data_IF_405769209304
#
_entry.id   IF_405769209304
#
_cell.length_a   1.000
_cell.length_b   1.000
_cell.length_c   1.000
_cell.angle_alpha   90.00
_cell.angle_beta   90.00
_cell.angle_gamma   90.00
#
_symmetry.space_group_name_H-M   'P 1'
#
loop_
_entity.id
_entity.type
_entity.pdbx_description
1 polymer ?
#
# COMPACT_ATOMS: atom_id res chain seq x y z
N UNK A 1 1.22 -59.20 -33.35
CA UNK A 1 1.56 -58.25 -32.22
C UNK A 1 1.53 -57.14 -32.73
N UNK A 2 0.33 -56.07 -32.94
CA UNK A 2 0.26 -54.96 -33.52
C UNK A 2 0.96 -54.01 -31.82
N UNK A 3 2.16 -53.19 -32.03
CA UNK A 3 2.49 -51.99 -31.11
C UNK A 3 1.52 -51.20 -30.94
N UNK A 4 1.14 -51.00 -30.01
CA UNK A 4 -0.28 -49.83 -29.72
C UNK A 4 0.24 -48.82 -29.08
N UNK A 5 1.45 -48.05 -29.73
CA UNK A 5 2.63 -47.23 -28.68
C UNK A 5 2.47 -45.73 -29.35
N UNK A 6 1.17 -45.49 -30.28
CA UNK A 6 0.90 -44.23 -30.84
C UNK A 6 -0.75 -43.35 -30.18
N UNK A 7 -0.67 -43.79 -29.16
CA UNK A 7 -1.91 -42.98 -29.09
C UNK A 7 -2.19 -41.60 -28.31
N UNK A 8 -1.67 -40.65 -29.39
CA UNK A 8 -1.19 -39.09 -29.11
C UNK A 8 -2.83 -38.58 -28.47
N UNK A 9 -2.91 -38.29 -27.63
CA UNK A 9 -4.16 -38.05 -26.80
C UNK A 9 -4.16 -35.99 -27.10
N UNK A 10 -4.67 -35.87 -28.21
CA UNK A 10 -5.26 -34.54 -28.68
C UNK A 10 -6.55 -34.02 -27.82
N UNK A 11 -5.84 -33.04 -27.13
CA UNK A 11 -6.70 -32.11 -26.12
C UNK A 11 -8.32 -31.48 -27.58
N UNK A 12 -7.21 -30.88 -28.27
CA UNK A 12 -8.18 -30.05 -29.36
C UNK A 12 -9.20 -31.09 -30.04
N UNK A 13 -8.84 -32.23 -30.82
CA UNK A 13 -9.06 -33.14 -31.64
C UNK A 13 -9.33 -34.65 -31.27
N UNK A 14 -9.94 -34.43 -30.09
CA UNK A 14 -10.07 -36.29 -29.90
C UNK A 14 -10.59 -36.93 -31.08
N UNK A 15 -10.06 -38.25 -31.15
CA UNK A 15 -10.44 -39.31 -32.52
C UNK A 15 -11.69 -40.13 -32.23
N UNK A 16 -11.41 -40.71 -30.85
CA UNK A 16 -11.80 -41.70 -30.27
C UNK A 16 -13.39 -40.70 -29.34
N UNK A 17 -14.19 -42.01 -28.89
CA UNK A 17 -15.22 -41.54 -28.09
C UNK A 17 -14.91 -41.37 -26.65
N UNK A 18 -13.98 -41.98 -26.02
CA UNK A 18 -13.42 -41.95 -25.06
C UNK A 18 -12.21 -40.88 -24.78
N UNK A 19 -11.30 -40.27 -25.91
CA UNK A 19 -10.50 -39.36 -25.69
C UNK A 19 -11.91 -37.95 -25.22
N UNK A 20 -12.97 -38.34 -26.18
CA UNK A 20 -14.33 -36.60 -26.32
C UNK A 20 -14.30 -36.70 -25.01
N UNK A 21 -14.89 -37.75 -24.25
CA UNK A 21 -15.20 -38.18 -22.59
C UNK A 21 -14.21 -37.26 -22.21
N UNK A 22 -12.88 -37.58 -21.94
CA UNK A 22 -11.69 -37.01 -21.12
C UNK A 22 -11.87 -35.95 -21.42
N UNK A 23 -11.73 -35.10 -22.68
CA UNK A 23 -11.46 -33.87 -22.83
C UNK A 23 -12.48 -33.08 -22.31
N UNK A 24 -13.57 -33.50 -22.05
CA UNK A 24 -14.89 -32.66 -22.04
C UNK A 24 -14.56 -32.88 -19.88
N UNK A 25 -14.21 -33.91 -19.42
CA UNK A 25 -13.65 -33.42 -17.98
C UNK A 25 -12.77 -32.84 -17.83
N UNK A 26 -11.73 -32.60 -18.68
CA UNK A 26 -10.48 -31.97 -18.17
C UNK A 26 -11.10 -30.60 -18.45
N UNK A 27 -12.20 -30.12 -19.66
CA UNK A 27 -12.46 -28.63 -19.65
C UNK A 27 -13.74 -28.48 -19.05
N UNK A 28 -14.55 -28.89 -18.88
CA UNK A 28 -15.02 -28.97 -17.34
C UNK A 28 -14.65 -28.79 -15.91
N UNK A 29 -13.80 -29.51 -15.63
CA UNK A 29 -12.76 -28.98 -14.26
C UNK A 29 -11.47 -27.38 -14.28
N UNK A 30 -11.04 -27.40 -15.84
CA UNK A 30 -10.73 -26.36 -16.13
C UNK A 30 -11.65 -24.83 -15.86
N UNK A 31 -13.05 -24.72 -16.56
CA UNK A 31 -13.67 -24.08 -16.74
C UNK A 31 -14.35 -23.63 -14.70
N UNK A 32 -14.53 -24.77 -14.27
CA UNK A 32 -15.26 -24.73 -12.40
C UNK A 32 -13.80 -23.96 -11.93
N UNK A 33 -12.65 -24.46 -12.07
CA UNK A 33 -11.47 -23.48 -11.97
C UNK A 33 -11.39 -22.19 -11.81
N UNK A 34 -11.54 -22.03 -13.18
CA UNK A 34 -11.48 -20.94 -13.60
C UNK A 34 -12.72 -19.80 -13.35
N UNK A 35 -13.84 -19.98 -12.96
CA UNK A 35 -14.60 -19.49 -12.69
C UNK A 35 -14.70 -19.18 -10.98
N UNK A 36 -14.27 -20.01 -10.57
CA UNK A 36 -13.94 -19.63 -9.04
C UNK A 36 -12.58 -18.95 -9.06
N UNK A 37 -11.36 -19.05 -9.59
CA UNK A 37 -10.59 -17.74 -10.24
C UNK A 37 -11.33 -16.40 -10.13
N UNK A 38 -11.70 -16.17 -11.53
CA UNK A 38 -12.01 -15.00 -12.00
C UNK A 38 -13.27 -14.19 -11.51
N UNK A 39 -14.35 -15.73 -11.28
CA UNK A 39 -15.46 -15.28 -10.90
C UNK A 39 -15.35 -14.18 -9.36
N UNK A 40 -14.76 -14.56 -8.57
CA UNK A 40 -13.99 -14.25 -7.23
C UNK A 40 -13.58 -12.76 -7.12
N UNK A 41 -12.82 -12.63 -8.47
CA UNK A 41 -12.07 -11.32 -8.60
C UNK A 41 -13.07 -10.71 -9.58
N UNK A 42 -13.71 -10.87 -9.86
CA UNK A 42 -15.03 -9.78 -10.47
C UNK A 42 -16.00 -9.80 -9.39
N UNK A 43 -16.27 -10.49 -8.53
CA UNK A 43 -17.13 -10.36 -7.64
C UNK A 43 -16.41 -9.41 -6.15
N UNK A 44 -15.28 -9.77 -6.14
CA UNK A 44 -14.30 -8.32 -5.41
C UNK A 44 -14.78 -6.82 -5.97
N UNK A 45 -14.74 -6.73 -7.44
CA UNK A 45 -14.30 -5.69 -7.62
C UNK A 45 -15.43 -4.79 -8.11
N UNK A 46 -17.03 -5.39 -8.14
CA UNK A 46 -17.92 -4.98 -7.83
C UNK A 46 -18.59 -4.81 -6.33
N UNK A 47 -18.14 -5.55 -5.24
CA UNK A 47 -18.72 -5.38 -3.82
C UNK A 47 -17.28 -3.96 -3.60
N UNK A 48 -16.30 -3.82 -3.93
CA UNK A 48 -15.38 -3.15 -3.23
C UNK A 48 -15.65 -1.56 -3.49
N UNK A 49 -16.00 -0.85 -2.21
CA UNK A 49 -16.51 0.86 -2.67
C UNK A 49 -14.76 1.33 -1.71
N UNK A 50 -14.95 2.56 -2.75
CA UNK A 50 -14.25 3.63 -2.21
C UNK A 50 -14.32 4.11 -0.78
N UNK A 51 -13.48 3.97 0.29
CA UNK A 51 -13.69 4.00 1.61
C UNK A 51 -12.50 4.99 2.11
N UNK A 52 -12.56 6.01 2.63
CA UNK A 52 -11.54 7.10 2.76
C UNK A 52 -11.11 6.14 4.71
N UNK A 53 -9.95 6.45 4.57
CA UNK A 53 -9.76 6.84 6.07
C UNK A 53 -9.69 7.55 7.06
N UNK A 54 -9.98 7.42 8.15
CA UNK A 54 -9.74 8.64 9.30
C UNK A 54 -8.71 9.78 9.37
N UNK A 55 -7.99 9.33 8.48
CA UNK A 55 -6.78 10.27 8.49
C UNK A 55 -7.35 11.58 7.31
N UNK A 56 -8.14 10.84 6.19
CA UNK A 56 -8.44 11.54 5.19
C UNK A 56 -9.87 12.29 5.71
N UNK A 57 -10.09 11.82 6.74
CA UNK A 57 -11.60 13.02 7.32
C UNK A 57 -11.29 13.59 7.86
N UNK A 58 -10.00 13.34 8.58
CA UNK A 58 -9.51 14.82 9.61
C UNK A 58 -8.69 15.94 8.67
N UNK A 59 -7.95 15.43 7.99
CA UNK A 59 -7.64 16.19 7.00
C UNK A 59 -8.27 17.40 6.21
N UNK A 60 -9.58 16.69 5.24
CA UNK A 60 -10.20 17.82 5.11
C UNK A 60 -10.97 18.54 5.86
N UNK A 61 -11.59 17.96 7.10
CA UNK A 61 -11.99 19.36 7.99
C UNK A 61 -10.88 20.10 8.31
N UNK A 62 -9.57 20.06 8.62
CA UNK A 62 -8.84 20.49 9.40
C UNK A 62 -8.86 21.94 7.74
N UNK A 63 -8.65 20.85 6.42
CA UNK A 63 -7.63 21.64 5.50
C UNK A 63 -9.19 23.07 5.36
N UNK A 64 -10.64 22.38 5.58
CA UNK A 64 -11.75 23.05 5.33
C UNK A 64 -11.55 24.50 6.05
N UNK A 65 -11.71 23.77 7.51
CA UNK A 65 -11.49 24.84 8.96
C UNK A 65 -10.13 26.43 8.38
N UNK A 66 -9.27 25.65 8.06
CA UNK A 66 -7.93 26.45 8.06
C UNK A 66 -8.24 27.51 6.60
N UNK A 67 -8.74 27.10 5.71
CA UNK A 67 -9.02 27.68 4.18
C UNK A 67 -10.10 28.89 4.79
N UNK A 68 -10.95 28.96 5.32
CA UNK A 68 -12.11 29.88 6.03
C UNK A 68 -11.00 30.08 7.07
N UNK A 69 -10.20 30.56 7.52
CA UNK A 69 -9.23 31.35 8.19
C UNK A 69 -9.69 30.97 9.69
N UNK A 70 -9.36 29.67 9.89
CA UNK A 70 -9.65 28.66 11.56
C UNK A 70 -8.73 29.04 11.85
N UNK A 71 -8.54 29.32 13.01
CA UNK A 71 -6.43 29.49 13.99
C UNK A 71 -6.77 28.43 14.84
N UNK A 72 -7.54 27.46 14.87
CA UNK A 72 -7.15 26.34 15.82
C UNK A 72 -6.76 25.45 16.03
N UNK A 73 -6.34 24.90 17.16
CA UNK A 73 -4.47 24.04 17.43
C UNK A 73 -5.16 22.87 17.22
N UNK A 74 -5.60 22.43 17.32
CA UNK A 74 -5.96 20.94 17.23
C UNK A 74 -6.38 20.93 15.57
N UNK A 75 -7.40 21.79 14.56
CA UNK A 75 -7.41 21.31 13.14
C UNK A 75 -5.85 22.28 12.42
N UNK A 76 -5.10 22.85 13.61
CA UNK A 76 -3.86 22.95 12.86
C UNK A 76 -2.83 21.25 12.71
N UNK A 77 -2.86 20.66 13.68
CA UNK A 77 -2.48 19.93 14.33
C UNK A 77 -2.86 18.43 13.35
N UNK A 78 -4.17 18.19 13.25
CA UNK A 78 -4.81 17.30 12.20
C UNK A 78 -4.25 17.69 10.88
N UNK A 79 -4.17 18.32 10.50
CA UNK A 79 -4.10 18.78 8.84
C UNK A 79 -2.52 18.54 8.67
N UNK A 80 -1.26 18.67 9.98
CA UNK A 80 -0.32 18.31 9.54
C UNK A 80 -0.17 16.59 9.95
N UNK A 81 -0.35 16.19 10.97
CA UNK A 81 -0.45 14.87 11.25
C UNK A 81 -0.93 14.00 9.92
N UNK A 82 -2.01 14.82 9.47
CA UNK A 82 -2.49 13.32 8.28
C UNK A 82 -1.77 13.54 6.92
N UNK A 83 -1.15 14.38 6.86
CA UNK A 83 0.33 14.65 5.70
C UNK A 83 1.61 13.75 6.33
N UNK A 84 1.75 13.46 7.42
CA UNK A 84 2.35 12.96 7.79
C UNK A 84 2.97 11.35 7.69
N UNK A 85 1.36 11.13 8.45
CA UNK A 85 0.72 9.87 8.02
C UNK A 85 1.31 9.48 6.57
N UNK A 86 0.54 10.16 6.02
CA UNK A 86 0.73 10.16 4.51
C UNK A 86 1.94 9.65 3.91
N UNK A 87 2.83 11.20 4.01
CA UNK A 87 4.29 10.66 3.84
C UNK A 87 5.50 9.57 4.10
N UNK A 88 4.54 8.75 5.46
CA UNK A 88 4.86 7.82 5.90
C UNK A 88 4.77 6.35 4.86
N UNK A 89 4.21 6.44 4.38
CA UNK A 89 3.56 5.30 3.23
C UNK A 89 4.45 5.43 1.85
N UNK A 90 4.88 3.92 1.48
CA UNK A 90 5.92 3.51 0.58
C UNK A 90 6.13 3.63 -0.61
N UNK A 91 4.82 3.66 -1.07
CA UNK A 91 4.42 3.67 -2.43
C UNK A 91 4.06 5.38 -2.98
N UNK A 92 4.77 6.50 -2.61
CA UNK A 92 4.35 7.47 -3.01
C UNK A 92 5.15 8.03 -3.77
N UNK A 93 4.58 8.52 -4.98
CA UNK A 93 5.47 9.13 -5.81
C UNK A 93 6.09 10.58 -5.61
N UNK A 94 7.48 10.44 -6.30
CA UNK A 94 8.56 11.62 -6.41
C UNK A 94 7.21 12.99 -6.01
N UNK A 95 6.67 13.00 -7.44
CA UNK A 95 6.00 14.48 -7.52
C UNK A 95 5.24 14.34 -6.32
N UNK A 96 4.28 13.55 -5.93
CA UNK A 96 2.99 14.02 -4.88
C UNK A 96 3.84 13.90 -3.39
N UNK A 97 5.16 13.23 -3.25
CA UNK A 97 6.12 13.28 -2.38
C UNK A 97 6.72 14.50 -2.25
N UNK A 98 6.84 15.41 -2.75
CA UNK A 98 7.15 16.70 -2.90
C UNK A 98 5.90 17.64 -2.17
N UNK A 99 4.82 17.65 -2.87
CA UNK A 99 3.34 18.37 -2.45
C UNK A 99 3.25 18.38 -1.22
N UNK A 100 3.43 17.19 -0.46
CA UNK A 100 3.38 16.50 1.05
C UNK A 100 4.51 17.04 1.49
N UNK A 101 5.61 17.50 1.29
CA UNK A 101 7.06 18.06 2.17
C UNK A 101 6.47 19.28 1.84
N UNK A 102 6.19 20.28 0.79
CA UNK A 102 5.83 21.42 1.14
C UNK A 102 4.31 21.90 1.84
N UNK A 103 3.37 20.96 1.87
CA UNK A 103 2.28 20.85 2.76
C UNK A 103 2.95 20.65 4.47
N UNK A 104 3.35 19.81 4.47
CA UNK A 104 4.08 19.39 6.13
C UNK A 104 5.14 20.93 6.47
N UNK A 105 5.63 21.58 5.64
CA UNK A 105 6.20 22.79 5.49
C UNK A 105 4.91 24.01 6.14
N UNK A 106 4.18 24.19 5.61
CA UNK A 106 3.03 24.73 5.57
C UNK A 106 2.47 24.65 7.27
N UNK A 107 2.21 23.56 7.52
CA UNK A 107 1.74 22.74 8.82
C UNK A 107 2.48 23.56 9.76
N UNK A 108 3.91 22.97 9.65
CA UNK A 108 4.69 23.28 10.89
C UNK A 108 4.65 24.87 11.02
N UNK A 109 4.71 25.34 10.52
CA UNK A 109 4.79 27.29 10.18
C UNK A 109 3.68 27.66 10.61
N UNK A 110 2.20 27.13 10.64
CA UNK A 110 1.27 26.93 11.11
C UNK A 110 1.13 27.26 13.08
N UNK A 111 1.66 26.04 13.11
CA UNK A 111 1.89 25.52 14.60
C UNK A 111 3.14 26.28 15.18
N UNK A 112 4.13 26.78 14.79
CA UNK A 112 5.38 26.87 15.45
C UNK A 112 5.62 28.08 15.17
N UNK A 113 5.73 28.93 16.74
CA UNK A 113 5.95 30.48 16.38
C UNK A 113 6.89 30.74 15.63
N UNK A 114 7.12 31.78 15.09
CA UNK A 114 7.94 32.53 14.44
C UNK A 114 10.05 32.43 15.19
N UNK A 115 9.56 33.13 16.43
CA UNK A 115 10.89 33.28 17.41
C UNK A 115 11.72 31.61 17.67
N UNK A 116 11.03 30.64 17.19
CA UNK A 116 11.43 29.08 17.82
C UNK A 116 11.73 28.72 16.15
N UNK A 117 10.64 28.96 15.13
CA UNK A 117 11.27 28.63 13.83
C UNK A 117 12.14 29.24 12.98
N UNK A 118 12.25 30.58 13.34
CA UNK A 118 13.46 30.96 12.43
C UNK A 118 14.86 30.60 12.71
N UNK A 119 15.30 30.08 14.04
CA UNK A 119 16.48 29.42 14.26
C UNK A 119 16.17 28.01 14.03
N UNK A 120 15.22 27.73 13.88
CA UNK A 120 15.18 26.08 13.90
C UNK A 120 15.74 26.01 12.37
N UNK A 121 14.48 26.82 11.32
CA UNK A 121 15.21 26.58 9.93
C UNK A 121 16.25 27.25 10.00
N UNK A 122 16.97 28.40 9.83
CA UNK A 122 18.67 28.47 10.03
C UNK A 122 19.41 27.18 10.51
N UNK A 123 18.99 25.98 11.21
CA UNK A 123 20.15 25.14 10.91
C UNK A 123 19.79 23.87 9.92
N UNK A 124 18.98 24.39 9.01
CA UNK A 124 18.89 23.15 7.97
C UNK A 124 19.88 22.97 7.14
N UNK A 125 20.21 24.07 6.49
CA UNK A 125 21.56 24.34 5.62
C UNK A 125 22.68 23.55 6.07
N UNK A 126 23.01 23.54 7.07
CA UNK A 126 24.14 22.65 8.54
C UNK A 126 23.89 21.49 8.06
N UNK A 127 22.97 21.04 8.62
CA UNK A 127 22.39 19.64 8.45
C UNK A 127 22.15 18.60 6.70
N UNK A 128 21.74 19.58 6.12
CA UNK A 128 21.83 18.83 4.34
C UNK A 128 23.23 18.76 4.10
N UNK A 129 24.10 19.99 4.56
CA UNK A 129 25.42 19.72 4.30
C UNK A 129 26.39 18.52 5.22
N UNK A 130 25.90 18.38 5.68
CA UNK A 130 26.48 16.84 6.54
C UNK A 130 25.61 16.09 6.01
N UNK A 131 24.48 16.02 5.59
CA UNK A 131 23.80 14.67 4.66
C UNK A 131 24.62 14.33 3.50
N UNK A 132 25.06 15.58 2.80
CA UNK A 132 25.81 15.24 1.53
C UNK A 132 27.22 14.95 1.48
N UNK A 133 27.89 15.45 2.59
CA UNK A 133 29.53 14.76 3.24
C UNK A 133 29.11 13.27 3.28
N UNK A 134 28.23 12.89 4.17
CA UNK A 134 27.92 11.14 4.52
C UNK A 134 28.04 10.46 3.46
N UNK A 135 27.44 10.88 2.43
CA UNK A 135 27.55 10.16 1.22
C UNK A 135 28.81 9.38 0.65
N UNK A 136 29.65 10.10 0.67
CA UNK A 136 31.40 10.03 0.23
C UNK A 136 32.13 9.81 1.22
N UNK A 137 32.13 10.01 2.42
CA UNK A 137 33.23 9.75 4.08
C UNK A 137 32.92 7.87 4.38
N UNK A 138 34.25 7.17 4.63
CA UNK A 138 34.42 6.13 4.82
C UNK A 138 34.60 6.67 6.55
N UNK A 139 35.18 5.42 6.88
CA UNK A 139 35.70 5.11 8.13
C UNK A 139 35.42 5.89 9.77
N UNK A 140 36.16 6.44 10.22
CA UNK A 140 36.12 7.44 11.05
C UNK A 140 34.94 8.46 10.54
N UNK A 141 35.05 9.49 10.18
CA UNK A 141 34.64 10.38 9.22
C UNK A 141 32.95 9.90 9.23
N UNK A 142 32.39 8.99 8.38
CA UNK A 142 31.02 8.62 8.28
C UNK A 142 30.19 8.36 9.91
N UNK A 143 31.02 7.83 10.57
CA UNK A 143 30.34 7.56 12.25
C UNK A 143 30.51 8.86 12.79
N UNK A 144 31.16 10.12 12.89
CA UNK A 144 31.11 11.44 13.12
C UNK A 144 30.18 11.89 12.33
N UNK A 145 29.63 11.62 11.48
CA UNK A 145 28.71 12.76 10.30
C UNK A 145 27.68 12.11 11.08
N UNK A 146 27.19 10.55 10.81
CA UNK A 146 26.68 10.02 11.20
C UNK A 146 25.79 10.55 12.51
N UNK A 147 26.70 10.46 13.45
CA UNK A 147 26.51 10.72 15.24
C UNK A 147 26.00 12.51 15.06
N UNK A 148 26.55 13.11 14.41
CA UNK A 148 26.37 14.44 14.34
C UNK A 148 24.99 15.24 13.45
N UNK A 149 24.37 14.20 12.61
CA UNK A 149 23.63 13.93 12.24
C UNK A 149 22.53 14.05 12.79
N UNK A 150 22.25 12.88 13.77
CA UNK A 150 21.30 11.80 14.76
C UNK A 150 20.99 13.32 15.94
N UNK A 151 21.83 13.81 16.19
CA UNK A 151 22.48 14.95 17.28
C UNK A 151 21.14 16.09 16.74
N UNK A 152 22.30 16.39 15.61
CA UNK A 152 21.17 17.71 14.80
C UNK A 152 19.55 17.42 14.75
N UNK A 153 19.24 16.67 14.23
CA UNK A 153 18.00 16.05 13.81
C UNK A 153 17.14 16.13 15.66
N UNK A 154 17.53 15.20 16.60
CA UNK A 154 17.22 15.23 17.48
C UNK A 154 16.88 16.69 18.22
N UNK A 155 17.89 17.28 18.36
CA UNK A 155 17.70 18.33 18.45
C UNK A 155 16.47 19.43 18.02
N UNK A 156 15.99 19.16 16.61
CA UNK A 156 15.43 19.70 15.73
C UNK A 156 14.02 19.02 16.24
N UNK A 157 14.07 17.82 16.85
CA UNK A 157 12.76 17.26 16.63
C UNK A 157 12.40 17.66 18.47
N UNK A 158 13.20 17.62 19.48
CA UNK A 158 12.81 18.62 20.58
C UNK A 158 11.96 19.88 20.76
N UNK A 159 12.65 20.46 19.87
CA UNK A 159 12.32 21.88 19.56
C UNK A 159 10.29 21.75 18.77
N UNK A 160 10.16 21.18 18.22
CA UNK A 160 9.09 20.99 17.42
C UNK A 160 7.90 19.84 18.11
N UNK A 161 8.37 19.30 18.73
CA UNK A 161 7.40 18.33 19.97
C UNK A 161 6.46 18.72 20.82
N UNK A 162 6.65 19.75 21.36
CA UNK A 162 5.57 20.62 22.02
C UNK A 162 4.41 21.06 21.17
N UNK A 163 4.76 21.48 19.96
CA UNK A 163 3.71 22.20 19.06
C UNK A 163 2.88 21.03 18.25
N UNK A 164 3.55 19.78 17.91
CA UNK A 164 3.37 19.07 16.88
C UNK A 164 2.46 17.71 18.14
N UNK A 165 3.44 17.63 19.55
CA UNK A 165 2.58 16.65 19.89
C UNK A 165 3.02 15.07 19.72
N UNK A 166 4.31 15.01 18.62
CA UNK A 166 4.99 13.98 18.10
C UNK A 166 6.03 13.80 19.34
N UNK A 167 6.22 12.14 19.50
CA UNK A 167 7.03 11.25 20.65
C UNK A 167 8.25 11.86 19.92
N UNK A 168 9.07 12.07 20.51
CA UNK A 168 10.65 12.04 20.45
C UNK A 168 11.42 10.44 19.88
N UNK A 169 12.22 10.17 18.65
CA UNK A 169 12.22 9.27 18.46
C UNK A 169 11.10 8.15 17.58
N UNK A 170 9.87 9.03 17.77
CA UNK A 170 9.11 8.13 16.71
C UNK A 170 8.92 7.89 15.26
N UNK A 171 8.83 7.85 14.41
CA UNK A 171 8.40 7.81 13.09
C UNK A 171 7.92 8.73 12.30
N UNK A 172 7.12 9.02 12.95
CA UNK A 172 6.37 10.84 12.32
C UNK A 172 7.24 11.65 13.00
N UNK A 173 7.81 12.15 14.09
CA UNK A 173 9.35 13.44 14.08
C UNK A 173 9.89 12.97 13.08
N UNK A 174 10.77 11.69 12.77
CA UNK A 174 11.31 11.42 11.83
C UNK A 174 10.91 12.12 10.45
N UNK A 175 10.20 11.38 10.27
CA UNK A 175 9.50 11.80 9.11
C UNK A 175 9.54 13.48 8.58
N UNK A 176 8.68 14.30 9.84
CA UNK A 176 8.12 15.60 10.02
C UNK A 176 10.23 16.24 9.64
N UNK A 177 11.12 15.68 10.10
CA UNK A 177 12.64 16.14 10.16
C UNK A 177 12.84 16.10 8.75
N UNK A 178 12.73 15.44 7.99
CA UNK A 178 13.24 14.52 7.05
C UNK A 178 12.26 15.64 5.77
N UNK A 179 10.95 16.42 6.41
CA UNK A 179 10.62 16.75 5.18
C UNK A 179 11.06 18.10 5.61
N UNK A 180 11.79 18.95 6.54
CA UNK A 180 11.38 20.46 6.75
C UNK A 180 12.81 20.93 5.26
N UNK A 181 12.01 22.09 4.91
CA UNK A 181 12.88 23.22 4.02
C UNK A 181 13.13 24.19 4.54
N UNK A 182 14.02 25.42 4.39
CA UNK A 182 14.28 26.43 4.91
C UNK A 182 12.98 27.44 3.94
N UNK A 183 12.62 26.82 2.85
CA UNK A 183 11.26 27.58 1.77
C UNK A 183 10.08 26.62 2.04
N UNK A 184 8.69 27.67 2.02
CA UNK A 184 7.72 27.07 2.22
C UNK A 184 6.84 27.37 1.41
N UNK A 185 5.58 26.93 1.03
CA UNK A 185 4.04 27.84 0.71
C UNK A 185 4.10 28.56 1.46
N UNK A 186 3.26 30.10 0.89
CA UNK A 186 2.87 31.88 1.65
C UNK A 186 2.07 31.39 2.31
N UNK A 187 1.09 30.02 1.57
CA UNK A 187 -0.70 29.69 2.27
C UNK A 187 -1.12 28.63 1.59
N UNK A 188 -2.13 28.39 2.12
CA UNK A 188 -3.30 26.94 1.72
C UNK A 188 -3.44 27.14 0.16
N UNK A 189 -3.22 28.57 -0.37
CA UNK A 189 -3.93 29.11 -1.94
C UNK A 189 -2.62 28.97 -2.60
N UNK A 190 -1.44 28.36 -1.88
CA UNK A 190 0.13 28.69 -2.93
C UNK A 190 -0.26 27.01 -4.09
N UNK A 191 0.32 27.86 -5.28
CA UNK A 191 0.08 26.59 -5.99
C UNK A 191 1.23 25.62 -5.71
N UNK A 192 2.02 25.41 -5.31
CA UNK A 192 2.97 24.55 -4.50
C UNK A 192 2.24 23.25 -4.20
N UNK A 193 0.93 23.73 -3.38
CA UNK A 193 0.30 22.68 -2.85
C UNK A 193 -0.94 22.97 -3.00
N UNK A 194 -1.47 23.12 -4.15
CA UNK A 194 -3.13 23.04 -4.95
C UNK A 194 -3.23 21.94 -4.82
N UNK A 195 -2.74 20.99 -5.35
CA UNK A 195 -2.89 19.48 -5.62
C UNK A 195 -3.03 18.45 -4.20
N UNK A 196 -2.81 19.23 -3.13
CA UNK A 196 -2.29 18.67 -1.97
C UNK A 196 -3.54 17.98 -1.49
N UNK A 197 -4.99 18.18 -1.43
CA UNK A 197 -6.42 17.42 -1.24
C UNK A 197 -6.25 16.73 -2.34
N UNK A 198 -5.77 16.46 -3.35
CA UNK A 198 -6.18 15.59 -4.16
C UNK A 198 -5.42 14.05 -4.07
N UNK A 199 -4.46 14.71 -3.44
CA UNK A 199 -2.57 13.67 -3.29
C UNK A 199 -3.38 13.04 -2.10
N UNK A 200 -3.65 13.75 -0.94
CA UNK A 200 -4.08 13.19 0.07
C UNK A 200 -5.38 12.03 0.00
N UNK A 201 -6.64 12.27 -0.61
CA UNK A 201 -7.55 11.72 -1.40
C UNK A 201 -7.15 10.29 -2.16
N UNK A 202 -5.86 10.58 -3.26
CA UNK A 202 -5.41 9.55 -3.96
C UNK A 202 -4.44 8.17 -2.73
N UNK A 203 -3.99 8.53 -1.88
CA UNK A 203 -3.21 7.75 -0.90
C UNK A 203 -3.83 7.51 0.54
N UNK A 204 -5.06 7.85 0.63
CA UNK A 204 -5.70 7.79 1.79
C UNK A 204 -7.21 7.16 1.72
N UNK A 205 -7.31 7.38 0.33
CA UNK A 205 -8.56 6.71 0.05
C UNK A 205 -8.20 4.65 -0.48
N UNK A 206 -9.00 4.02 0.29
CA UNK A 206 -8.82 2.64 -0.39
C UNK A 206 -10.27 1.68 -0.67
N UNK A 207 -9.92 0.86 -1.53
CA UNK A 207 -11.01 -0.07 -1.72
C UNK A 207 -11.27 -1.06 -1.03
N UNK A 208 -12.30 -0.99 0.14
CA UNK A 208 -13.10 -1.64 0.97
C UNK A 208 -14.14 -2.29 0.54
N UNK A 209 -14.66 -3.74 0.84
CA UNK A 209 -15.09 -4.24 0.76
C UNK A 209 -15.85 -5.40 1.96
N UNK A 210 -16.86 -5.73 2.01
CA UNK A 210 -17.18 -6.86 3.18
C UNK A 210 -16.37 -8.04 3.51
N UNK A 211 -15.68 -8.46 1.84
CA UNK A 211 -14.84 -9.67 1.92
C UNK A 211 -13.58 -8.98 2.15
N UNK A 212 -13.33 -7.98 2.12
CA UNK A 212 -11.92 -7.87 2.70
C UNK A 212 -11.91 -7.38 3.81
N UNK A 213 -12.57 -6.79 4.59
CA UNK A 213 -12.92 -6.84 6.15
C UNK A 213 -13.03 -7.84 6.78
N UNK A 214 -14.11 -8.41 6.52
CA UNK A 214 -13.97 -10.14 7.37
C UNK A 214 -12.84 -10.89 7.80
N UNK A 215 -12.81 -11.39 8.52
CA UNK A 215 -11.46 -11.93 9.24
C UNK A 215 -11.59 -13.24 9.57
N UNK A 216 -11.40 -14.22 8.36
CA UNK A 216 -11.81 -16.00 8.11
C UNK A 216 -10.52 -16.43 9.01
N UNK A 217 -10.52 -17.19 10.33
CA UNK A 217 -9.38 -17.48 11.17
C UNK A 217 -7.74 -16.83 11.27
N UNK A 218 -8.64 -15.31 11.09
CA UNK A 218 -7.28 -14.42 11.71
C UNK A 218 -6.80 -13.84 10.55
N UNK A 219 -7.21 -14.00 9.42
CA UNK A 219 -6.68 -13.50 8.05
C UNK A 219 -8.19 -13.00 7.44
N UNK A 220 -7.80 -11.71 6.75
CA UNK A 220 -8.72 -10.78 5.45
C UNK A 220 -9.55 -12.37 4.60
N UNK A 221 -10.58 -12.13 4.90
CA UNK A 221 -11.29 -13.51 3.36
C UNK A 221 -10.91 -13.92 2.17
N UNK A 222 -10.55 -12.69 1.73
CA UNK A 222 -9.98 -12.55 0.24
C UNK A 222 -8.72 -13.52 0.13
N UNK A 223 -7.46 -13.35 1.35
CA UNK A 223 -6.22 -14.05 1.29
C UNK A 223 -6.92 -15.46 1.81
N UNK A 224 -7.29 -15.67 2.56
CA UNK A 224 -7.66 -17.17 2.67
C UNK A 224 -8.43 -17.76 1.11
N UNK A 225 -9.54 -17.18 1.00
CA UNK A 225 -10.21 -17.66 -0.72
C UNK A 225 -8.57 -17.52 -1.50
N UNK A 226 -8.08 -17.19 -1.93
CA UNK A 226 -7.01 -17.24 -2.88
C UNK A 226 -5.87 -17.86 -2.28
N UNK A 227 -5.68 -18.22 -1.39
CA UNK A 227 -4.39 -18.56 -0.95
C UNK A 227 -4.62 -19.97 -0.41
N UNK A 228 -5.76 -20.08 0.40
CA UNK A 228 -6.05 -21.69 0.68
C UNK A 228 -7.50 -22.14 0.11
N UNK A 229 -8.27 -21.57 -0.30
CA UNK A 229 -9.75 -22.54 -0.64
C UNK A 229 -9.03 -22.68 -2.46
N UNK A 230 -8.60 -22.01 -2.62
CA UNK A 230 -8.27 -22.22 -4.52
C UNK A 230 -7.60 -23.20 -4.41
N UNK A 231 -6.54 -23.35 -3.52
CA UNK A 231 -5.52 -24.89 -3.67
C UNK A 231 -6.06 -25.65 -3.51
N UNK A 232 -7.12 -25.62 -2.26
CA UNK A 232 -7.92 -27.14 -1.44
C UNK A 232 -8.68 -27.83 -3.09
N UNK A 233 -9.42 -26.63 -3.54
CA UNK A 233 -10.06 -26.50 -4.75
C UNK A 233 -9.54 -27.08 -6.06
N UNK A 234 -7.95 -26.90 -6.22
CA UNK A 234 -7.47 -27.51 -6.99
C UNK A 234 -6.94 -28.75 -6.80
N UNK A 235 -6.30 -29.26 -5.89
CA UNK A 235 -6.19 -30.49 -5.40
C UNK A 235 -7.44 -30.91 -5.31
N UNK A 236 -8.85 -30.58 -5.38
CA UNK A 236 -10.39 -31.63 -5.04
C UNK A 236 -10.53 -31.91 -6.67
N UNK A 237 -10.41 -30.81 -7.51
CA UNK A 237 -10.11 -31.03 -8.99
C UNK A 237 -9.34 -32.36 -9.38
N UNK A 238 -8.52 -32.29 -9.03
CA UNK A 238 -7.23 -33.05 -9.17
C UNK A 238 -7.85 -34.82 -8.67
N UNK A 239 -7.97 -34.87 -7.79
CA UNK A 239 -8.52 -35.95 -7.04
C UNK A 239 -9.97 -36.40 -7.94
N UNK A 240 -11.01 -35.52 -7.84
CA UNK A 240 -12.03 -36.07 -8.74
C UNK A 240 -11.56 -36.42 -10.11
N UNK A 241 -10.75 -35.56 -11.27
CA UNK A 241 -9.95 -36.00 -12.46
C UNK A 241 -9.78 -37.48 -12.18
N UNK A 242 -8.99 -37.98 -10.96
CA UNK A 242 -8.40 -39.66 -10.85
C UNK A 242 -9.32 -40.69 -10.97
N UNK A 243 -10.24 -40.16 -9.79
CA UNK A 243 -11.20 -41.18 -9.47
C UNK A 243 -12.33 -41.05 -10.81
N UNK A 244 -12.96 -40.13 -11.43
CA UNK A 244 -13.58 -40.59 -12.51
C UNK A 244 -12.76 -41.42 -13.52
N UNK A 245 -12.11 -40.59 -13.71
CA UNK A 245 -10.92 -41.96 -14.61
C UNK A 245 -10.37 -42.87 -14.45
N UNK A 246 -10.35 -43.59 -12.86
CA UNK A 246 -10.24 -45.29 -12.80
C UNK A 246 -11.60 -45.67 -13.06
N UNK A 247 -12.88 -45.16 -12.44
CA UNK A 247 -14.32 -45.35 -13.06
C UNK A 247 -14.07 -45.74 -14.32
N UNK A 248 -13.81 -45.20 -15.10
CA UNK A 248 -14.12 -45.41 -16.45
C UNK A 248 -13.50 -46.48 -17.32
N UNK A 249 -12.06 -46.42 -16.83
CA UNK A 249 -11.40 -47.18 -17.48
C UNK A 249 -11.75 -49.17 -16.72
N UNK A 250 -12.24 -48.98 -15.30
CA UNK A 250 -13.02 -50.41 -14.79
C UNK A 250 -14.37 -50.45 -15.16
N UNK A 251 -15.13 -49.21 -15.47
CA UNK A 251 -16.49 -49.78 -16.96
C UNK A 251 -15.67 -50.76 -18.15
N UNK A 252 -15.18 -49.81 -18.91
CA UNK A 252 -14.43 -50.01 -20.28
C UNK A 252 -13.59 -51.93 -20.12
N UNK A 253 -12.99 -52.13 -19.08
CA UNK A 253 -12.73 -53.32 -18.96
C UNK A 253 -13.54 -54.42 -18.76
N UNK A 254 -14.63 -53.94 -18.27
CA UNK A 254 -15.55 -54.93 -17.85
C UNK A 254 -16.53 -55.16 -19.47
N UNK A 255 -16.74 -54.28 -20.05
CA UNK A 255 -17.04 -54.19 -21.84
C UNK A 255 -16.50 -55.07 -22.50
N UNK A 256 -15.19 -55.18 -22.64
CA UNK A 256 -14.04 -56.34 -23.33
C UNK A 256 -14.16 -57.35 -22.96
#
# INVERSE_FOLDING_TARGET
MQSNSDYHFNLFQPYTQHGRKIRNLILSMLAIWAVAVFGFQILLKLVEKPTPEKSLIRFEAAYASLSGGGQDMAMKQDFLHSQILTAGKIAIKPADRKVLSDGINLGVRMLIPDTLLNPMLARLPALAAMKEKLANAEGQEFLDLKTGIARAQSELISLTAPFTGFTPGGLESDILVASLKTEAPAGLAAKEIASLPEVMKLYLTHNQSFLTDFKFIGFPFHYFYTAVFLLILFVGLCLLYNLRLDRRMKIEKIAE
#
